data_IF_464358277884
#
_entry.id   IF_464358277884
#
_cell.length_a   1.000
_cell.length_b   1.000
_cell.length_c   1.000
_cell.angle_alpha   90.00
_cell.angle_beta   90.00
_cell.angle_gamma   90.00
#
_symmetry.space_group_name_H-M   'P 1'
#
loop_
_entity.id
_entity.type
_entity.pdbx_description
1 polymer ?
#
# COMPACT_ATOMS: atom_id res chain seq x y z
N UNK A 1 23.16 -16.35 -14.84
CA UNK A 1 21.86 -16.67 -15.33
C UNK A 1 20.53 -15.60 -14.58
N UNK A 2 20.68 -16.03 -13.25
CA UNK A 2 19.61 -14.87 -12.81
C UNK A 2 19.77 -13.52 -12.93
N UNK A 3 20.94 -13.02 -13.56
CA UNK A 3 20.72 -11.59 -13.95
C UNK A 3 20.26 -11.01 -15.20
N UNK A 4 19.98 -12.25 -16.34
CA UNK A 4 18.94 -12.46 -16.94
C UNK A 4 17.59 -12.59 -17.00
N UNK A 5 17.20 -13.41 -16.46
CA UNK A 5 16.05 -13.69 -15.59
C UNK A 5 15.60 -12.62 -15.28
N UNK A 6 16.19 -11.30 -14.13
CA UNK A 6 15.75 -9.79 -13.83
C UNK A 6 15.34 -9.11 -14.97
N UNK A 7 15.95 -9.20 -16.33
CA UNK A 7 16.08 -8.40 -17.29
C UNK A 7 17.29 -7.02 -17.32
N UNK A 8 18.04 -7.83 -16.64
CA UNK A 8 19.49 -6.75 -15.94
C UNK A 8 20.23 -6.92 -17.51
N UNK A 9 21.03 -5.55 -17.83
CA UNK A 9 21.67 -5.90 -19.06
C UNK A 9 23.12 -6.52 -18.63
N UNK A 10 23.60 -7.47 -19.75
CA UNK A 10 25.10 -7.72 -19.89
C UNK A 10 26.14 -7.16 -19.30
N UNK A 11 26.81 -6.92 -18.45
CA UNK A 11 27.82 -6.20 -17.94
C UNK A 11 29.22 -6.71 -18.84
N UNK A 12 30.29 -5.32 -19.29
CA UNK A 12 31.25 -5.46 -20.48
C UNK A 12 31.77 -6.31 -19.40
N UNK A 13 32.69 -7.60 -20.44
CA UNK A 13 33.39 -8.57 -19.87
C UNK A 13 35.19 -8.06 -19.32
N UNK A 14 35.26 -8.42 -17.74
CA UNK A 14 36.71 -7.62 -17.14
C UNK A 14 36.44 -6.76 -16.32
N UNK A 15 35.32 -6.27 -15.85
CA UNK A 15 35.16 -4.77 -14.76
C UNK A 15 34.84 -5.68 -13.52
N UNK A 16 35.65 -4.96 -12.18
CA UNK A 16 35.14 -5.45 -11.17
C UNK A 16 34.40 -6.56 -10.40
N UNK A 17 34.16 -5.98 -9.28
CA UNK A 17 33.77 -7.24 -8.30
C UNK A 17 32.59 -7.65 -8.76
N UNK A 18 31.64 -8.66 -8.40
CA UNK A 18 30.26 -8.97 -8.28
C UNK A 18 29.32 -7.94 -8.30
N UNK A 19 29.32 -7.42 -6.95
CA UNK A 19 29.09 -6.10 -6.41
C UNK A 19 28.52 -4.63 -7.23
N UNK A 20 29.87 -4.47 -7.98
CA UNK A 20 30.39 -3.37 -9.20
C UNK A 20 29.84 -3.87 -10.12
N UNK A 21 29.75 -4.98 -10.57
CA UNK A 21 28.77 -4.93 -11.72
C UNK A 21 27.52 -5.32 -11.92
N UNK A 22 26.94 -5.68 -10.43
CA UNK A 22 25.43 -5.53 -10.36
C UNK A 22 24.73 -4.04 -10.92
N UNK A 23 25.79 -2.64 -9.95
CA UNK A 23 25.44 -1.75 -9.87
C UNK A 23 25.81 -0.86 -10.86
N UNK A 24 26.64 -1.27 -12.24
CA UNK A 24 26.89 -0.84 -13.36
C UNK A 24 25.73 -1.61 -13.88
N UNK A 25 25.13 -2.55 -14.28
CA UNK A 25 23.72 -2.91 -14.58
C UNK A 25 22.37 -2.42 -13.96
N UNK A 26 22.30 -2.34 -13.15
CA UNK A 26 21.27 -1.43 -12.39
C UNK A 26 21.23 0.36 -12.84
N UNK A 27 22.64 1.12 -12.66
CA UNK A 27 22.36 2.16 -13.30
C UNK A 27 22.47 2.17 -14.91
N UNK A 28 22.23 1.33 -15.37
CA UNK A 28 22.32 1.07 -17.02
C UNK A 28 20.99 1.25 -17.31
N UNK A 29 20.11 1.22 -16.77
CA UNK A 29 18.47 0.37 -16.96
C UNK A 29 18.10 2.15 -16.80
N UNK A 30 16.98 2.49 -17.78
CA UNK A 30 16.04 3.71 -17.21
C UNK A 30 15.28 3.18 -16.09
N UNK A 31 14.26 4.13 -15.19
CA UNK A 31 13.17 4.37 -14.50
C UNK A 31 12.66 3.30 -14.40
N UNK A 32 11.89 2.69 -15.49
CA UNK A 32 10.99 1.75 -15.90
C UNK A 32 11.34 0.40 -16.11
N UNK A 33 12.59 0.21 -16.16
CA UNK A 33 13.59 -0.77 -16.44
C UNK A 33 13.73 -1.30 -14.94
N UNK A 34 13.80 -0.22 -14.24
CA UNK A 34 14.36 -0.73 -12.27
C UNK A 34 13.11 -1.53 -11.60
N UNK A 35 11.64 -0.53 -12.21
CA UNK A 35 10.58 -1.28 -11.37
C UNK A 35 10.29 -2.23 -12.17
N UNK A 36 10.66 -3.01 -13.22
CA UNK A 36 10.62 -4.35 -14.01
C UNK A 36 11.17 -5.01 -13.36
N UNK A 37 12.57 -4.71 -12.89
CA UNK A 37 13.48 -5.59 -12.54
C UNK A 37 13.53 -5.97 -10.98
N UNK A 38 12.72 -4.40 -10.30
CA UNK A 38 11.95 -4.62 -9.25
C UNK A 38 11.25 -6.28 -8.88
N UNK A 39 10.07 -5.62 -9.99
CA UNK A 39 8.96 -6.66 -9.63
C UNK A 39 9.28 -7.94 -10.41
N UNK A 40 10.07 -8.14 -11.17
CA UNK A 40 10.69 -9.69 -11.33
C UNK A 40 11.45 -10.76 -10.19
N UNK A 41 11.95 -9.62 -9.55
CA UNK A 41 12.48 -10.29 -8.22
C UNK A 41 11.84 -10.45 -7.46
N UNK A 42 11.12 -9.97 -7.03
CA UNK A 42 9.80 -10.06 -6.05
C UNK A 42 8.86 -11.73 -6.67
N UNK A 43 8.50 -11.60 -7.76
CA UNK A 43 8.11 -12.75 -8.30
C UNK A 43 9.03 -14.01 -8.51
N UNK A 44 10.25 -13.92 -8.29
CA UNK A 44 11.08 -14.88 -8.47
C UNK A 44 11.20 -16.18 -7.41
N UNK A 45 10.88 -17.33 -7.93
CA UNK A 45 11.24 -18.48 -6.93
C UNK A 45 12.81 -19.04 -6.46
N UNK A 46 13.34 -17.97 -7.32
CA UNK A 46 14.77 -18.31 -6.95
C UNK A 46 15.59 -17.62 -5.83
N UNK A 47 15.28 -16.37 -5.69
CA UNK A 47 15.86 -15.37 -4.96
C UNK A 47 15.00 -14.73 -3.87
N UNK A 48 15.05 -14.91 -2.83
CA UNK A 48 14.18 -14.59 -1.27
C UNK A 48 14.57 -13.34 -0.82
N UNK A 49 14.15 -12.26 -1.60
CA UNK A 49 13.85 -11.08 -0.64
C UNK A 49 12.71 -11.13 0.44
N UNK A 50 13.96 -11.24 1.53
CA UNK A 50 13.06 -11.03 3.26
C UNK A 50 13.28 -9.82 3.71
N UNK A 51 12.12 -10.34 4.79
CA UNK A 51 11.70 -8.98 5.72
C UNK A 51 11.73 -7.81 5.37
N UNK A 52 12.35 -7.04 6.02
CA UNK A 52 12.39 -4.97 5.29
C UNK A 52 12.88 -4.95 4.51
N UNK A 53 13.22 -5.84 3.99
CA UNK A 53 13.86 -5.43 2.22
C UNK A 53 12.91 -5.80 1.14
N UNK A 54 11.99 -7.15 1.58
CA UNK A 54 10.99 -7.02 0.59
C UNK A 54 9.93 -5.96 1.20
N UNK A 55 9.67 -5.57 2.31
CA UNK A 55 9.18 -4.82 2.70
C UNK A 55 8.94 -3.22 1.84
N UNK A 56 10.05 -2.66 1.81
CA UNK A 56 10.62 -1.26 1.03
C UNK A 56 10.44 -1.24 -0.45
N UNK A 57 10.85 -2.98 -1.12
CA UNK A 57 11.05 -3.06 -2.41
C UNK A 57 9.61 -3.16 -2.79
N UNK A 58 8.91 -4.09 -2.23
CA UNK A 58 7.01 -3.62 -2.30
C UNK A 58 6.43 -2.16 -2.58
N UNK A 59 7.20 -1.62 -1.41
CA UNK A 59 6.28 -0.10 -1.14
C UNK A 59 6.96 0.07 -2.44
N UNK A 60 7.97 0.47 -3.12
CA UNK A 60 8.77 1.14 -4.01
C UNK A 60 8.24 0.65 -5.45
N UNK A 61 7.71 -0.50 -5.54
CA UNK A 61 6.74 -1.05 -6.56
C UNK A 61 5.18 -0.76 -6.78
N UNK A 62 4.98 -0.82 -5.35
CA UNK A 62 3.60 -0.33 -5.57
C UNK A 62 3.17 1.54 -5.58
N UNK A 63 3.84 2.09 -5.22
CA UNK A 63 3.95 3.36 -5.30
C UNK A 63 4.29 4.32 -6.53
N UNK A 64 5.07 3.25 -7.43
CA UNK A 64 4.70 3.78 -9.01
C UNK A 64 3.71 3.66 -9.43
N UNK A 65 2.70 3.09 -9.21
CA UNK A 65 0.83 2.84 -9.46
C UNK A 65 0.15 3.64 -9.90
N UNK A 66 -1.07 3.68 -9.93
CA UNK A 66 -2.20 4.25 -9.40
C UNK A 66 -2.76 3.76 -8.17
N UNK A 67 -2.36 5.00 -7.17
CA UNK A 67 -2.62 4.30 -5.45
C UNK A 67 -4.06 5.59 -5.30
N UNK A 68 -4.86 5.22 -4.54
CA UNK A 68 -5.81 5.39 -4.17
C UNK A 68 -5.95 5.68 -2.69
N UNK A 69 -5.47 7.04 -2.02
CA UNK A 69 -4.67 8.16 -1.59
C UNK A 69 -6.03 7.74 0.07
N UNK A 70 -5.54 7.48 0.66
CA UNK A 70 -6.86 7.25 2.21
C UNK A 70 -6.14 7.90 3.45
N UNK A 71 -6.48 8.95 3.58
CA UNK A 71 -5.96 9.78 4.97
C UNK A 71 -6.17 8.99 6.49
N UNK A 72 -5.00 9.26 7.20
CA UNK A 72 -5.04 8.96 8.24
C UNK A 72 -6.16 8.75 9.56
N UNK A 73 -6.72 9.87 8.96
CA UNK A 73 -8.22 9.78 9.90
C UNK A 73 -8.95 8.50 9.05
N UNK A 74 -9.47 8.52 7.79
CA UNK A 74 -10.07 7.48 7.72
C UNK A 74 -9.36 6.21 7.83
N UNK A 75 -8.25 6.13 7.83
CA UNK A 75 -7.09 4.68 7.99
C UNK A 75 -7.72 4.16 9.33
N UNK A 76 -7.74 5.27 10.39
CA UNK A 76 -8.02 5.11 11.73
C UNK A 76 -9.23 4.54 12.02
N UNK A 77 -10.44 5.52 11.07
CA UNK A 77 -12.32 5.49 11.12
C UNK A 77 -12.04 3.64 11.01
N UNK A 78 -11.41 3.03 9.45
CA UNK A 78 -11.40 2.03 8.81
C UNK A 78 -10.97 1.34 10.36
N UNK A 79 -9.90 0.94 11.02
CA UNK A 79 -9.27 0.45 11.93
C UNK A 79 -10.67 -0.42 13.05
N UNK A 80 -11.46 1.29 13.44
CA UNK A 80 -12.63 1.34 14.16
C UNK A 80 -13.89 0.38 14.20
N UNK A 81 -14.21 0.25 12.36
CA UNK A 81 -15.18 -0.36 11.98
C UNK A 81 -15.46 -1.33 11.50
N UNK A 82 -13.74 -2.42 11.62
CA UNK A 82 -13.68 -3.72 11.22
C UNK A 82 -13.85 -4.34 12.92
N UNK A 83 -14.76 -5.26 12.80
CA UNK A 83 -15.06 -6.67 13.93
C UNK A 83 -13.21 -7.82 13.40
N UNK A 84 -12.35 -7.45 14.92
CA UNK A 84 -11.62 -8.24 14.62
C UNK A 84 -12.09 -9.64 14.80
N UNK A 85 -13.26 -10.08 15.50
CA UNK A 85 -13.74 -11.45 16.22
C UNK A 85 -14.21 -12.43 14.32
N UNK A 86 -14.63 -11.46 13.99
CA UNK A 86 -14.54 -11.74 12.18
C UNK A 86 -13.70 -12.79 11.99
N UNK A 87 -12.62 -11.65 11.78
CA UNK A 87 -11.04 -12.30 11.60
C UNK A 87 -10.44 -13.38 11.88
N UNK A 88 -10.87 -13.65 13.19
CA UNK A 88 -10.02 -14.42 14.01
C UNK A 88 -10.92 -16.13 14.16
N UNK A 89 -11.67 -16.27 13.41
CA UNK A 89 -12.70 -16.82 13.12
C UNK A 89 -11.35 -18.20 12.29
N UNK A 90 -10.38 -17.55 11.63
CA UNK A 90 -9.55 -18.51 10.90
C UNK A 90 -8.17 -18.38 11.22
N UNK A 91 -7.54 -18.16 12.46
CA UNK A 91 -6.43 -17.39 13.05
C UNK A 91 -4.94 -17.58 11.76
N UNK A 92 -4.91 -18.71 11.71
CA UNK A 92 -3.99 -19.16 11.10
C UNK A 92 -4.15 -18.87 9.64
N UNK A 93 -5.03 -18.16 8.66
CA UNK A 93 -5.09 -17.27 7.30
C UNK A 93 -5.07 -16.08 8.01
N UNK A 94 -5.17 -15.61 8.95
CA UNK A 94 -5.17 -14.03 9.40
C UNK A 94 -3.81 -13.61 9.43
N UNK A 95 -3.23 -15.02 10.60
CA UNK A 95 -1.64 -14.61 10.91
C UNK A 95 -0.85 -14.25 9.30
N UNK A 96 -1.27 -15.22 8.27
CA UNK A 96 -0.67 -15.34 7.06
C UNK A 96 -1.22 -14.13 6.02
N UNK A 97 -2.08 -13.33 6.38
CA UNK A 97 -2.12 -12.50 5.76
C UNK A 97 -1.45 -11.17 6.46
N UNK A 98 -1.06 -11.22 7.77
CA UNK A 98 -0.20 -10.11 8.47
C UNK A 98 0.89 -10.08 7.95
N UNK A 99 1.83 -11.77 7.95
CA UNK A 99 2.77 -11.85 7.50
C UNK A 99 3.07 -11.12 5.98
N UNK A 100 2.10 -11.72 5.26
CA UNK A 100 1.69 -10.66 3.69
C UNK A 100 2.37 -9.43 3.60
N UNK A 101 1.73 -8.78 4.51
CA UNK A 101 2.34 -7.43 4.53
C UNK A 101 2.93 -6.85 5.18
N UNK A 102 3.39 -7.39 6.40
CA UNK A 102 4.41 -6.95 7.79
C UNK A 102 5.34 -7.99 7.89
N UNK A 103 6.54 -7.54 8.60
CA UNK A 103 7.46 -8.21 9.48
C UNK A 103 7.05 -8.01 10.61
N UNK A 104 6.61 -9.67 11.10
CA UNK A 104 6.05 -9.57 12.35
C UNK A 104 7.69 -10.22 13.30
N UNK A 105 8.57 -10.86 12.70
CA UNK A 105 9.69 -11.41 13.34
C UNK A 105 10.73 -10.29 13.72
N UNK A 106 10.74 -9.22 14.22
CA UNK A 106 11.25 -7.94 14.26
C UNK A 106 12.27 -8.04 15.35
N UNK A 107 12.77 -9.21 16.45
CA UNK A 107 13.54 -9.19 17.24
C UNK A 107 14.77 -9.70 16.95
N UNK A 108 15.91 -8.90 17.17
CA UNK A 108 17.14 -9.60 16.48
C UNK A 108 18.12 -10.30 17.52
N UNK A 109 17.29 -10.32 19.22
CA UNK A 109 17.90 -11.01 20.21
C UNK A 109 17.18 -12.45 20.04
N UNK A 110 15.59 -12.28 19.23
CA UNK A 110 15.30 -14.03 19.31
C UNK A 110 16.46 -15.27 18.73
N UNK A 111 17.40 -14.78 18.13
CA UNK A 111 18.28 -15.88 17.50
C UNK A 111 19.02 -15.72 18.59
N UNK A 112 19.24 -15.33 19.77
CA UNK A 112 20.09 -15.45 20.90
C UNK A 112 19.31 -16.03 21.52
N UNK A 113 18.50 -16.34 21.98
CA UNK A 113 17.68 -16.38 23.42
C UNK A 113 16.90 -17.46 23.29
N UNK A 114 15.84 -17.87 22.08
CA UNK A 114 15.64 -19.27 21.25
C UNK A 114 14.24 -19.02 21.79
N UNK A 115 13.51 -17.22 21.93
CA UNK A 115 12.43 -17.57 22.50
C UNK A 115 11.80 -15.60 21.71
N UNK A 116 11.14 -15.48 21.38
CA UNK A 116 10.83 -14.33 20.30
C UNK A 116 8.91 -13.43 21.00
N UNK A 117 9.31 -13.72 22.62
CA UNK A 117 8.07 -13.23 23.42
C UNK A 117 8.07 -11.41 22.95
N UNK A 118 8.99 -11.01 22.65
CA UNK A 118 9.24 -9.46 22.79
C UNK A 118 8.85 -9.06 21.12
N UNK A 119 8.70 -10.20 19.71
CA UNK A 119 8.31 -9.63 18.87
C UNK A 119 7.03 -9.20 18.94
N UNK A 120 6.73 -8.34 17.49
CA UNK A 120 5.61 -7.97 16.95
C UNK A 120 4.55 -9.37 17.01
N UNK A 121 5.15 -9.87 16.52
CA UNK A 121 4.57 -11.56 16.56
C UNK A 121 3.72 -12.30 17.57
N UNK A 122 4.68 -12.38 18.26
CA UNK A 122 5.02 -12.90 19.88
C UNK A 122 3.43 -12.04 20.61
N UNK A 123 3.48 -10.73 20.52
CA UNK A 123 2.84 -9.27 20.93
C UNK A 123 1.37 -10.06 20.15
N UNK A 124 1.52 -9.99 18.97
CA UNK A 124 0.17 -10.23 18.41
C UNK A 124 -0.48 -11.65 18.35
N UNK A 125 -0.19 -12.89 19.28
CA UNK A 125 -0.10 -14.16 19.72
C UNK A 125 -0.53 -14.16 21.08
N UNK A 126 -0.18 -13.04 21.70
CA UNK A 126 -0.38 -12.93 23.02
C UNK A 126 -1.62 -12.11 23.48
N UNK A 127 -1.79 -10.77 22.97
CA UNK A 127 -2.99 -9.65 22.91
C UNK A 127 -4.06 -9.99 21.67
N UNK A 128 -4.07 -10.90 20.57
CA UNK A 128 -4.95 -10.79 19.49
C UNK A 128 -5.80 -12.28 19.71
N UNK A 129 -4.60 -13.23 19.76
CA UNK A 129 -5.05 -14.68 19.84
C UNK A 129 -5.18 -15.35 20.87
N UNK A 130 -4.35 -14.99 22.01
CA UNK A 130 -4.59 -16.14 22.91
C UNK A 130 -6.15 -14.86 23.98
N UNK A 131 -5.40 -13.92 24.01
CA UNK A 131 -6.24 -13.23 25.05
C UNK A 131 -7.44 -12.30 24.25
N UNK A 132 -8.50 -12.81 23.83
CA UNK A 132 -9.60 -12.33 23.04
C UNK A 132 -10.16 -11.02 23.27
N UNK A 133 -10.28 -9.75 22.85
CA UNK A 133 -10.34 -8.29 23.79
C UNK A 133 -9.28 -7.67 23.94
N UNK A 134 -8.05 -8.30 24.14
CA UNK A 134 -6.89 -7.33 24.24
C UNK A 134 -6.72 -5.92 24.04
N UNK A 135 -6.31 -6.52 22.70
CA UNK A 135 -6.16 -5.25 21.48
C UNK A 135 -7.50 -5.41 20.68
N UNK A 136 -7.76 -4.33 21.11
CA UNK A 136 -8.83 -3.38 19.17
C UNK A 136 -7.88 -3.84 18.18
N UNK A 137 -9.48 -3.60 17.16
CA UNK A 137 -8.11 -3.76 15.64
C UNK A 137 -7.48 -2.48 15.24
N UNK A 138 -7.93 -1.04 15.94
CA UNK A 138 -7.58 -0.35 15.63
C UNK A 138 -5.81 -0.39 17.19
N UNK A 139 -6.05 -0.72 17.69
CA UNK A 139 -4.15 -1.17 18.24
C UNK A 139 -3.58 -2.22 17.56
N UNK A 140 -4.27 -2.73 17.25
CA UNK A 140 -3.71 -3.96 15.80
C UNK A 140 -2.78 -3.19 15.38
N UNK A 141 -3.71 -2.30 14.58
CA UNK A 141 -3.52 -1.31 13.18
C UNK A 141 -2.07 -0.68 13.67
N UNK A 142 -2.24 0.19 14.32
CA UNK A 142 -1.36 0.81 15.21
C UNK A 142 0.16 0.20 16.03
N UNK A 143 0.17 -1.35 15.86
CA UNK A 143 1.49 -2.42 16.23
C UNK A 143 1.82 -2.58 15.10
N UNK A 144 1.27 -3.01 14.01
CA UNK A 144 1.63 -3.08 12.68
C UNK A 144 2.28 -1.82 11.91
N UNK A 145 2.23 -0.89 12.83
CA UNK A 145 2.55 1.01 11.83
C UNK A 145 1.69 0.66 10.20
N UNK A 146 0.29 0.17 10.58
CA UNK A 146 -0.82 0.12 9.26
C UNK A 146 -0.78 1.32 8.93
N UNK A 147 -1.45 2.30 9.97
CA UNK A 147 -1.81 3.67 10.09
C UNK A 147 -0.86 4.43 9.40
N UNK A 148 0.28 4.25 9.28
CA UNK A 148 1.47 5.26 8.73
C UNK A 148 2.29 4.35 7.54
N UNK A 149 1.39 3.64 6.67
CA UNK A 149 2.42 2.91 5.76
C UNK A 149 1.96 3.68 4.61
N UNK A 150 2.40 3.42 3.58
CA UNK A 150 1.95 3.80 1.95
C UNK A 150 0.48 3.55 1.74
N UNK A 151 -0.37 4.16 1.23
CA UNK A 151 -1.65 4.12 0.77
C UNK A 151 -1.68 2.66 -0.12
N UNK A 152 -0.50 2.51 -0.79
CA UNK A 152 -0.92 0.93 -1.78
C UNK A 152 -0.71 0.26 -0.71
N UNK A 153 0.31 0.20 0.05
CA UNK A 153 0.47 -0.95 1.00
C UNK A 153 -1.22 -1.32 1.60
N UNK A 154 -1.63 -0.01 2.67
CA UNK A 154 -2.77 -0.35 3.25
C UNK A 154 -4.14 -0.52 2.65
N UNK A 155 -4.13 -0.25 1.19
CA UNK A 155 -5.18 -0.98 0.44
C UNK A 155 -5.30 -2.24 0.02
N UNK A 156 -3.98 -2.87 -0.58
CA UNK A 156 -3.62 -4.37 -0.85
C UNK A 156 -3.59 -4.70 0.89
N UNK A 157 -3.82 -4.59 2.23
CA UNK A 157 -3.92 -5.53 3.05
C UNK A 157 -5.02 -5.43 3.14
N UNK A 158 -6.14 -4.19 3.30
CA UNK A 158 -7.77 -3.88 3.27
C UNK A 158 -7.85 -4.91 2.35
N UNK A 159 -8.13 -5.12 1.16
CA UNK A 159 -8.32 -6.07 0.13
C UNK A 159 -7.44 -7.95 0.85
N UNK A 160 -6.71 -7.87 1.01
CA UNK A 160 -6.13 -8.80 1.68
C UNK A 160 -7.08 -9.42 2.81
N UNK A 161 -7.43 -8.61 3.72
CA UNK A 161 -8.11 -8.76 4.98
C UNK A 161 -9.50 -9.44 4.97
N UNK A 162 -10.06 -9.54 3.37
CA UNK A 162 -11.60 -9.94 3.24
C UNK A 162 -11.39 -10.58 1.99
N UNK A 163 -9.95 -10.88 1.62
CA UNK A 163 -9.77 -11.98 0.55
C UNK A 163 -10.36 -13.75 0.97
N UNK A 164 -11.00 -14.46 -0.12
CA UNK A 164 -11.72 -15.65 0.20
C UNK A 164 -10.22 -16.39 1.11
N UNK A 165 -9.10 -16.30 0.84
CA UNK A 165 -7.91 -17.02 1.11
C UNK A 165 -7.60 -16.76 2.78
N UNK A 166 -8.16 -15.47 3.58
CA UNK A 166 -8.18 -14.71 4.99
C UNK A 166 -9.39 -14.99 5.50
N UNK A 167 -10.19 -14.99 4.90
CA UNK A 167 -11.66 -15.07 5.61
C UNK A 167 -12.54 -15.78 4.41
N UNK A 168 -12.94 -17.25 4.47
CA UNK A 168 -13.42 -17.94 3.58
C UNK A 168 -14.82 -18.12 4.01
N UNK A 169 -15.21 -17.03 4.32
CA UNK A 169 -16.94 -17.08 4.35
C UNK A 169 -17.62 -15.99 3.91
N UNK A 170 -18.60 -16.25 2.89
CA UNK A 170 -19.32 -14.54 2.37
C UNK A 170 -19.98 -14.18 2.79
N UNK A 171 -20.85 -14.19 4.15
CA UNK A 171 -21.12 -13.61 5.23
C UNK A 171 -20.90 -13.01 5.76
N UNK A 172 -19.18 -13.34 6.11
CA UNK A 172 -18.49 -12.49 6.84
C UNK A 172 -17.91 -11.34 6.09
N UNK A 173 -17.33 -11.70 4.90
CA UNK A 173 -16.97 -10.71 3.72
C UNK A 173 -17.92 -9.64 3.88
N UNK A 174 -18.94 -10.06 3.51
CA UNK A 174 -20.16 -9.34 3.43
C UNK A 174 -20.47 -8.12 4.67
N UNK A 175 -20.31 -8.84 5.89
CA UNK A 175 -20.43 -7.50 7.19
C UNK A 175 -19.40 -6.84 7.06
N UNK A 176 -18.17 -7.03 7.18
CA UNK A 176 -16.88 -6.50 6.98
C UNK A 176 -16.85 -5.66 6.15
N UNK A 177 -17.23 -5.86 4.54
CA UNK A 177 -16.96 -5.22 3.44
C UNK A 177 -18.41 -3.94 3.90
N UNK A 178 -19.32 -4.20 3.90
CA UNK A 178 -20.51 -3.13 4.98
C UNK A 178 -19.90 -1.86 5.57
N UNK A 179 -19.07 -2.74 6.64
CA UNK A 179 -18.69 -1.98 7.59
C UNK A 179 -17.46 -0.76 7.26
N UNK A 180 -16.74 -1.39 6.36
CA UNK A 180 -15.70 -0.57 5.82
C UNK A 180 -16.27 0.35 4.83
N UNK A 181 -17.42 -0.04 3.70
CA UNK A 181 -17.77 0.94 3.32
C UNK A 181 -18.55 1.60 3.58
N UNK A 182 -18.93 2.04 4.68
CA UNK A 182 -19.82 3.28 5.62
C UNK A 182 -18.28 4.02 5.73
N UNK A 183 -17.15 4.12 6.01
CA UNK A 183 -16.35 4.52 6.47
C UNK A 183 -15.69 5.03 4.82
N UNK A 184 -15.55 4.14 3.95
CA UNK A 184 -14.81 4.49 2.61
C UNK A 184 -16.03 5.55 1.55
N UNK A 185 -17.25 5.13 2.15
CA UNK A 185 -17.81 5.97 1.16
C UNK A 185 -17.69 7.46 0.57
N UNK A 186 -17.72 7.94 2.03
CA UNK A 186 -17.63 9.33 2.38
C UNK A 186 -15.99 10.08 2.03
N UNK A 187 -15.31 9.16 2.06
CA UNK A 187 -13.73 9.59 1.26
C UNK A 187 -13.75 9.16 -0.20
N UNK A 188 -14.75 9.05 -0.79
CA UNK A 188 -14.67 9.08 -2.73
C UNK A 188 -14.05 7.39 -2.74
N UNK A 189 -14.34 6.41 -2.30
CA UNK A 189 -13.66 5.19 -2.63
C UNK A 189 -14.51 3.79 -2.04
N UNK A 190 -14.36 2.96 -2.17
CA UNK A 190 -15.21 1.97 -2.06
C UNK A 190 -14.96 0.48 -2.44
N UNK A 191 -15.04 -0.67 -1.45
CA UNK A 191 -14.82 -1.74 -1.86
C UNK A 191 -16.06 -2.49 -3.05
N UNK A 192 -15.97 -2.96 -3.95
CA UNK A 192 -16.69 -3.53 -4.76
C UNK A 192 -16.45 -4.88 -5.05
N UNK A 193 -17.32 -5.88 -5.40
CA UNK A 193 -17.06 -7.54 -5.64
C UNK A 193 -16.33 -7.05 -7.43
N UNK A 194 -15.37 -7.66 -7.56
CA UNK A 194 -15.04 -7.60 -8.97
C UNK A 194 -14.97 -9.01 -10.03
N UNK A 195 -15.32 -10.14 -8.59
CA UNK A 195 -15.30 -11.31 -9.17
C UNK A 195 -16.04 -12.21 -8.22
N UNK A 196 -15.49 -13.43 -8.44
CA UNK A 196 -15.18 -14.90 -7.52
C UNK A 196 -13.90 -15.60 -7.55
N UNK A 197 -13.68 -16.40 -6.33
CA UNK A 197 -12.72 -16.88 -6.41
C UNK A 197 -12.99 -18.36 -5.39
N UNK A 198 -12.80 -19.33 -6.11
CA UNK A 198 -13.27 -20.86 -4.76
C UNK A 198 -14.46 -20.64 -4.48
N UNK A 199 -15.24 -19.66 -5.12
CA UNK A 199 -17.18 -19.92 -4.75
C UNK A 199 -17.39 -18.78 -4.01
N UNK A 200 -16.40 -17.79 -3.30
CA UNK A 200 -16.37 -16.51 -2.58
C UNK A 200 -16.25 -15.23 -3.32
N UNK A 201 -16.90 -14.55 -3.05
CA UNK A 201 -16.73 -13.35 -3.45
C UNK A 201 -15.14 -12.26 -3.52
N UNK A 202 -14.69 -11.90 -4.63
CA UNK A 202 -13.11 -11.50 -4.32
C UNK A 202 -13.99 -9.56 -4.86
N UNK A 203 -13.24 -8.71 -3.60
CA UNK A 203 -13.32 -7.52 -3.59
C UNK A 203 -12.20 -6.94 -3.92
N UNK A 204 -12.55 -5.63 -4.59
CA UNK A 204 -11.40 -4.45 -4.77
C UNK A 204 -11.55 -3.28 -4.17
N UNK A 205 -10.68 -2.37 -3.69
CA UNK A 205 -10.36 -0.96 -3.56
C UNK A 205 -10.87 0.07 -5.37
N UNK A 206 -12.36 0.67 -5.34
CA UNK A 206 -12.38 1.40 -6.27
C UNK A 206 -12.09 2.48 -5.59
N UNK A 207 -12.04 3.55 -6.83
CA UNK A 207 -12.70 4.90 -6.29
C UNK A 207 -14.02 5.70 -7.38
N UNK A 208 -14.72 5.60 -5.97
CA UNK A 208 -16.24 5.81 -6.38
C UNK A 208 -16.36 7.79 -7.09
N UNK A 209 -15.77 8.44 -6.37
CA UNK A 209 -15.76 9.93 -6.93
C UNK A 209 -14.54 11.14 -6.75
N UNK A 210 -14.61 11.97 -6.73
CA UNK A 210 -13.82 12.72 -6.34
C UNK A 210 -14.39 12.71 -4.56
N UNK A 211 -13.49 12.18 -3.75
CA UNK A 211 -13.77 12.26 -2.57
C UNK A 211 -13.36 13.44 -1.75
N UNK A 212 -14.15 13.69 -0.67
CA UNK A 212 -13.95 15.02 0.29
C UNK A 212 -12.76 15.27 0.92
N UNK A 213 -11.75 14.17 0.73
CA UNK A 213 -10.50 14.44 1.48
C UNK A 213 -9.44 15.28 0.04
N UNK A 214 -9.98 15.48 -1.04
CA UNK A 214 -9.08 16.77 -1.75
C UNK A 214 -8.92 17.76 -1.32
N UNK A 215 -7.84 18.32 -0.76
CA UNK A 215 -7.14 19.63 -0.28
C UNK A 215 -7.21 20.51 -1.71
N UNK A 216 -7.90 21.65 -1.65
CA UNK A 216 -8.25 23.14 -2.43
C UNK A 216 -6.59 22.95 -2.76
N UNK A 217 -6.50 22.92 -4.43
CA UNK A 217 -5.34 23.37 -5.12
C UNK A 217 -4.96 24.66 -4.98
N UNK A 218 -3.81 25.21 -4.65
CA UNK A 218 -3.32 26.36 -4.92
C UNK A 218 -2.94 26.86 -6.44
N UNK A 219 -3.67 27.18 -7.73
CA UNK A 219 -3.22 27.33 -9.08
C UNK A 219 -2.58 28.58 -9.06
N UNK A 220 -1.32 28.27 -9.53
CA UNK A 220 -0.39 30.00 -9.71
C UNK A 220 -0.07 29.66 -10.95
N UNK A 221 -0.58 30.61 -12.07
CA UNK A 221 -0.51 30.45 -13.62
C UNK A 221 0.68 31.78 -13.67
N UNK A 222 2.00 30.95 -14.36
CA UNK A 222 2.90 31.55 -15.00
C UNK A 222 2.81 31.60 -16.38
N UNK A 223 2.12 32.24 -17.30
CA UNK A 223 2.10 32.38 -18.77
C UNK A 223 2.02 33.75 -19.16
N UNK A 224 2.84 33.83 -20.30
CA UNK A 224 2.41 35.08 -21.02
C UNK A 224 1.66 35.79 -21.46
N UNK A 225 0.35 34.54 -22.32
CA UNK A 225 -0.49 34.84 -23.05
C UNK A 225 -2.06 34.04 -21.91
N UNK A 226 -2.95 34.88 -21.82
CA UNK A 226 -4.16 34.06 -21.43
C UNK A 226 -5.02 33.02 -21.45
N UNK A 227 -4.60 31.33 -20.48
CA UNK A 227 -5.19 30.25 -21.14
C UNK A 227 -6.63 30.58 -21.00
N UNK A 228 -7.01 29.34 -21.73
CA UNK A 228 -7.95 29.14 -22.03
C UNK A 228 -8.72 27.96 -20.74
N UNK A 229 -9.35 28.07 -19.50
CA UNK A 229 -9.70 27.31 -18.86
C UNK A 229 -11.16 27.49 -18.53
N UNK A 230 -11.30 26.17 -17.94
CA UNK A 230 -13.04 26.23 -17.53
C UNK A 230 -12.52 25.07 -15.73
N UNK A 231 -13.68 25.72 -14.92
CA UNK A 231 -13.47 24.82 -13.73
C UNK A 231 -14.52 23.73 -14.06
N UNK A 232 -13.90 22.65 -13.60
CA UNK A 232 -14.70 21.28 -13.54
C UNK A 232 -15.75 21.21 -12.17
N UNK A 233 -14.70 22.11 -11.09
CA UNK A 233 -15.31 21.85 -9.94
C UNK A 233 -15.22 23.29 -9.17
N UNK A 234 -15.39 24.16 -8.62
CA UNK A 234 -15.52 25.37 -7.97
C UNK A 234 -14.93 25.49 -6.57
N UNK A 235 -15.35 23.93 -5.82
CA UNK A 235 -14.41 23.56 -4.28
C UNK A 235 -13.76 23.00 -4.29
N UNK A 236 -13.26 22.06 -5.50
CA UNK A 236 -12.11 21.38 -5.39
C UNK A 236 -11.13 22.30 -6.34
N UNK A 237 -11.27 23.78 -6.99
CA UNK A 237 -9.91 24.14 -7.74
C UNK A 237 -9.65 23.23 -8.58
N UNK A 238 -10.53 22.32 -9.66
CA UNK A 238 -10.75 21.66 -10.66
C UNK A 238 -10.64 22.25 -11.98
N UNK A 239 -9.76 22.16 -12.40
CA UNK A 239 -9.69 22.91 -13.78
C UNK A 239 -9.27 22.21 -15.02
N UNK A 240 -9.62 21.88 -16.68
CA UNK A 240 -9.03 21.57 -17.84
C UNK A 240 -8.46 22.54 -18.52
N UNK A 241 -7.44 22.74 -18.88
CA UNK A 241 -6.35 23.34 -19.45
C UNK A 241 -6.57 23.40 -21.02
N UNK A 242 -7.66 23.42 -21.98
CA UNK A 242 -7.94 22.88 -23.44
C UNK A 242 -7.17 23.20 -24.45
N UNK A 243 -6.20 24.62 -23.82
CA UNK A 243 -5.02 25.01 -25.19
C UNK A 243 -3.40 25.52 -24.32
N UNK A 244 -2.81 25.32 -25.09
CA UNK A 244 -1.52 25.73 -24.18
C UNK A 244 -0.79 25.57 -23.18
N UNK A 245 -0.67 24.05 -23.28
CA UNK A 245 -0.27 22.76 -21.96
C UNK A 245 1.01 22.76 -22.05
N UNK A 246 1.90 23.14 -23.17
CA UNK A 246 3.13 23.37 -22.75
C UNK A 246 3.66 24.67 -22.48
N UNK A 247 2.66 25.84 -22.38
CA UNK A 247 2.89 27.21 -21.81
C UNK A 247 2.60 27.30 -20.63
N UNK A 248 2.11 26.15 -19.55
CA UNK A 248 1.65 26.69 -18.57
C UNK A 248 2.11 25.72 -17.43
N UNK A 249 2.90 25.80 -16.44
CA UNK A 249 3.29 25.71 -15.59
C UNK A 249 2.34 25.12 -14.54
N UNK A 250 2.25 24.67 -13.74
CA UNK A 250 1.08 23.92 -13.01
C UNK A 250 2.20 23.37 -11.37
N UNK A 251 1.81 24.41 -10.38
CA UNK A 251 2.24 24.07 -8.97
C UNK A 251 1.79 23.38 -8.39
N UNK A 252 1.63 22.12 -7.94
CA UNK A 252 1.30 21.34 -6.96
C UNK A 252 2.14 21.71 -5.78
N UNK A 253 2.12 21.98 -5.02
CA UNK A 253 2.37 22.11 -3.70
C UNK A 253 1.99 22.83 -2.35
N UNK A 254 1.35 21.40 -1.74
CA UNK A 254 0.56 22.51 -0.46
C UNK A 254 1.19 24.01 0.28
N UNK A 255 1.07 24.91 0.37
CA UNK A 255 1.22 25.85 1.10
C UNK A 255 2.02 25.84 2.29
N UNK A 256 3.63 26.05 2.65
CA UNK A 256 4.44 26.03 3.68
C UNK A 256 3.72 27.25 4.08
N UNK A 257 3.22 27.06 5.51
CA UNK A 257 2.39 28.43 6.07
C UNK A 257 3.89 28.67 6.63
N UNK A 258 4.33 30.03 6.97
CA UNK A 258 5.63 30.44 7.21
C UNK A 258 4.94 30.70 9.24
N UNK A 259 5.75 30.02 10.33
CA UNK A 259 5.30 29.99 11.39
C UNK A 259 5.86 31.70 11.79
N UNK A 260 5.05 32.27 12.16
CA UNK A 260 5.08 34.01 13.11
C UNK A 260 4.68 33.43 14.48
#
# INVERSE_FOLDING_TARGET
MLGLELGLPIPAEGTGTKSQRLEACLKALPDDGLLQAAQRLLDSPHVSVRGKERLALEDAVWDAGAVIEISGRVRRELAAAIDLDELLHRPDRFERALEQFWHLDDDPVALWTGSSTTSLRGRIHRHVFRNRGDWSTEELFEQLGALEAGSARFTRFLEALIDPATLPDAAAQNRLVEAINTVLTPAGARLEQTGERDGYPHYQLLRTGPGAARQPKTLIFATTIKPDIRFLSVVDNDIEVKQGRDQVLVYNRPGRHPLV
#
